data_IF_196268198226
#
_entry.id   IF_196268198226
#
_cell.length_a   1.000
_cell.length_b   1.000
_cell.length_c   1.000
_cell.angle_alpha   90.00
_cell.angle_beta   90.00
_cell.angle_gamma   90.00
#
_symmetry.space_group_name_H-M   'P 1'
#
loop_
_entity.id
_entity.type
_entity.pdbx_description
1 polymer ?
#
# COMPACT_ATOMS: atom_id res chain seq x y z
N UNK A 1 -40.80 -20.91 27.01
CA UNK A 1 -39.34 -21.31 26.97
C UNK A 1 -38.84 -20.30 25.86
N UNK A 2 -38.12 -19.12 26.36
CA UNK A 2 -37.59 -17.76 25.69
C UNK A 2 -37.61 -16.84 26.26
N UNK A 3 -35.98 -17.07 26.61
CA UNK A 3 -34.94 -15.82 27.15
C UNK A 3 -33.94 -16.59 27.41
N UNK A 4 -33.10 -16.28 26.13
CA UNK A 4 -31.71 -17.34 26.81
C UNK A 4 -30.80 -16.89 25.56
N UNK A 5 -30.87 -16.16 24.38
CA UNK A 5 -30.09 -15.87 23.22
C UNK A 5 -29.62 -13.80 23.07
N UNK A 6 -29.66 -13.58 23.58
CA UNK A 6 -29.77 -12.15 23.61
C UNK A 6 -28.43 -11.19 24.33
N UNK A 7 -28.16 -11.75 25.57
CA UNK A 7 -26.75 -11.83 26.76
C UNK A 7 -25.33 -11.98 25.79
N UNK A 8 -25.34 -12.72 24.91
CA UNK A 8 -23.97 -13.34 24.52
C UNK A 8 -23.97 -12.62 23.42
N UNK A 9 -24.51 -12.04 22.23
CA UNK A 9 -24.42 -11.10 21.34
C UNK A 9 -23.61 -9.84 22.02
N UNK A 10 -24.40 -8.83 22.65
CA UNK A 10 -23.84 -7.68 23.60
C UNK A 10 -22.26 -7.84 23.98
N UNK A 11 -21.88 -8.99 24.52
CA UNK A 11 -20.53 -8.90 25.42
C UNK A 11 -19.42 -9.44 24.07
N UNK A 12 -19.92 -9.72 22.75
CA UNK A 12 -18.77 -9.73 21.91
C UNK A 12 -18.23 -8.41 20.99
N UNK A 13 -19.48 -8.03 20.72
CA UNK A 13 -19.15 -6.42 20.15
C UNK A 13 -18.44 -5.49 20.48
N UNK A 14 -19.30 -5.99 21.98
CA UNK A 14 -18.06 -4.47 23.14
C UNK A 14 -16.64 -5.16 23.39
N UNK A 15 -15.91 -6.23 23.19
CA UNK A 15 -14.89 -6.63 23.65
C UNK A 15 -14.31 -6.46 22.02
N UNK A 16 -14.65 -6.05 20.72
CA UNK A 16 -14.41 -5.99 19.27
C UNK A 16 -14.05 -4.76 19.23
N UNK A 17 -14.94 -4.14 19.59
CA UNK A 17 -14.75 -2.42 19.38
C UNK A 17 -13.79 -1.85 20.51
N UNK A 18 -13.89 -1.88 21.61
CA UNK A 18 -13.09 -2.15 22.71
C UNK A 18 -11.33 -2.54 22.07
N UNK A 19 -11.36 -3.54 21.29
CA UNK A 19 -10.05 -3.63 21.05
C UNK A 19 -9.70 -2.29 19.66
N UNK A 20 -10.58 -2.32 18.86
CA UNK A 20 -10.66 -1.32 17.63
C UNK A 20 -9.93 0.11 18.13
N UNK A 21 -10.82 0.22 19.10
CA UNK A 21 -10.78 1.27 19.92
C UNK A 21 -9.85 1.66 20.83
N UNK A 22 -8.98 0.61 21.43
CA UNK A 22 -7.48 0.58 21.91
C UNK A 22 -6.50 1.04 20.98
N UNK A 23 -6.50 0.36 19.61
CA UNK A 23 -5.77 0.37 18.79
C UNK A 23 -5.51 1.66 17.96
N UNK A 24 -6.98 2.48 18.27
CA UNK A 24 -6.88 3.77 17.69
C UNK A 24 -5.85 4.92 18.38
N UNK A 25 -6.21 4.73 19.78
CA UNK A 25 -6.01 5.66 20.94
C UNK A 25 -4.97 5.57 21.46
N UNK A 26 -4.09 4.07 21.20
CA UNK A 26 -3.07 3.88 21.85
C UNK A 26 -1.27 4.76 20.67
N UNK A 27 -1.04 6.01 21.08
CA UNK A 27 0.53 6.15 20.58
C UNK A 27 1.17 5.37 21.31
N UNK A 28 1.63 4.58 21.06
CA UNK A 28 2.54 2.99 21.70
C UNK A 28 3.52 3.81 21.98
N UNK A 29 4.03 3.95 23.18
CA UNK A 29 5.10 3.76 24.03
C UNK A 29 5.50 2.54 24.09
N UNK A 30 7.29 2.92 23.53
CA UNK A 30 8.00 1.42 23.23
C UNK A 30 8.25 0.45 22.42
N UNK A 31 8.72 1.33 20.91
CA UNK A 31 9.19 0.43 20.37
C UNK A 31 9.99 -0.45 20.29
N UNK A 32 9.32 -1.95 20.41
CA UNK A 32 10.77 -3.18 20.58
C UNK A 32 10.88 -2.83 18.42
N UNK A 33 12.46 -2.12 18.53
CA UNK A 33 13.62 -1.90 17.38
C UNK A 33 13.98 -3.67 17.29
N UNK A 34 13.57 -4.88 16.41
CA UNK A 34 14.27 -5.80 16.03
C UNK A 34 15.75 -5.57 14.96
N UNK A 35 16.70 -5.66 15.47
CA UNK A 35 18.01 -5.73 14.92
C UNK A 35 17.44 -6.71 13.43
N UNK A 36 18.08 -5.85 12.16
CA UNK A 36 17.73 -6.12 10.93
C UNK A 36 18.49 -7.59 10.59
N UNK A 37 18.62 -8.53 9.67
CA UNK A 37 19.62 -9.46 9.36
C UNK A 37 21.00 -9.19 9.36
N UNK A 38 22.10 -9.19 9.62
CA UNK A 38 23.07 -8.19 9.97
C UNK A 38 23.95 -8.66 8.41
N UNK A 39 24.13 -7.68 7.60
CA UNK A 39 24.52 -7.44 6.18
C UNK A 39 23.67 -6.22 5.58
N UNK A 40 22.80 -5.80 6.01
CA UNK A 40 22.30 -5.11 5.30
C UNK A 40 22.48 -3.51 5.80
N UNK A 41 23.35 -2.65 4.20
CA UNK A 41 23.59 -1.43 4.63
C UNK A 41 23.12 -0.44 3.84
N UNK A 42 23.29 0.72 4.30
CA UNK A 42 22.76 1.90 3.37
C UNK A 42 23.98 2.86 3.29
N UNK A 43 24.24 3.13 2.11
CA UNK A 43 25.76 3.77 1.84
C UNK A 43 25.11 5.07 2.02
N UNK A 44 25.28 5.94 3.04
CA UNK A 44 25.28 7.67 3.64
C UNK A 44 26.62 8.25 2.81
N UNK A 45 25.82 8.91 1.75
CA UNK A 45 26.73 9.92 1.21
C UNK A 45 26.62 11.14 2.09
N UNK A 46 28.17 11.04 3.34
CA UNK A 46 27.83 12.38 4.10
C UNK A 46 28.78 13.76 3.37
N UNK A 47 27.77 14.51 3.72
CA UNK A 47 29.51 16.30 3.22
C UNK A 47 30.08 15.92 3.74
N UNK A 48 31.49 17.17 2.97
CA UNK A 48 32.35 17.30 3.83
C UNK A 48 32.82 17.54 5.42
N UNK A 49 33.60 17.19 6.19
CA UNK A 49 33.83 17.32 7.19
C UNK A 49 32.85 16.14 8.22
N UNK A 50 31.85 15.45 7.67
CA UNK A 50 31.01 14.58 8.64
C UNK A 50 31.03 13.14 8.03
N UNK A 51 31.34 12.61 8.97
CA UNK A 51 31.26 10.84 8.92
C UNK A 51 30.51 9.97 9.77
N UNK A 52 29.53 8.89 9.16
CA UNK A 52 29.01 8.12 9.38
C UNK A 52 29.39 6.98 10.38
N UNK A 53 28.91 6.73 11.23
CA UNK A 53 29.28 5.29 12.10
C UNK A 53 27.56 4.46 11.83
N UNK A 54 27.91 3.08 11.32
CA UNK A 54 26.60 2.21 10.41
C UNK A 54 26.05 1.91 11.91
N UNK A 55 27.10 0.79 12.45
CA UNK A 55 26.93 0.13 13.96
C UNK A 55 26.50 0.80 15.35
N UNK A 56 26.54 2.12 14.96
CA UNK A 56 25.93 3.32 16.55
C UNK A 56 25.21 3.85 15.82
N UNK A 57 24.41 3.65 14.51
CA UNK A 57 23.79 4.99 14.14
C UNK A 57 24.13 6.43 14.38
N UNK A 58 25.82 6.85 14.16
CA UNK A 58 25.85 8.39 14.89
C UNK A 58 26.33 8.55 13.63
N UNK A 59 26.33 10.24 13.79
CA UNK A 59 26.91 11.25 12.60
C UNK A 59 27.76 12.02 13.62
N UNK A 60 29.19 12.13 13.06
CA UNK A 60 29.88 13.17 13.37
C UNK A 60 30.73 13.78 13.05
N UNK A 61 31.27 15.12 13.70
CA UNK A 61 31.77 16.35 13.01
C UNK A 61 32.62 16.37 14.14
N UNK A 62 33.86 17.41 12.99
CA UNK A 62 34.95 17.65 13.58
C UNK A 62 34.59 19.00 14.94
N UNK A 63 33.77 20.17 14.38
CA UNK A 63 33.54 21.12 15.05
C UNK A 63 31.78 21.12 15.66
N UNK A 64 31.32 21.88 16.36
CA UNK A 64 30.48 21.84 17.14
C UNK A 64 29.23 22.48 15.67
N UNK A 65 28.51 21.71 15.24
CA UNK A 65 27.65 22.15 14.03
C UNK A 65 26.00 21.77 14.96
N UNK A 66 24.81 23.13 14.10
CA UNK A 66 23.27 22.37 14.15
C UNK A 66 23.08 21.02 13.06
N UNK A 67 22.45 20.21 13.52
CA UNK A 67 21.63 19.09 12.68
C UNK A 67 20.62 19.88 12.82
N UNK A 68 19.82 19.48 11.53
CA UNK A 68 17.91 19.35 11.15
C UNK A 68 18.43 18.24 10.54
N UNK A 69 16.61 17.58 11.13
CA UNK A 69 17.09 16.26 10.94
C UNK A 69 15.20 16.64 10.54
N UNK A 70 15.01 15.58 9.75
CA UNK A 70 13.68 15.49 9.54
C UNK A 70 13.46 13.97 9.12
N UNK A 71 12.82 13.48 9.98
CA UNK A 71 12.34 11.59 10.53
C UNK A 71 11.12 11.69 8.76
N UNK A 72 11.42 10.85 7.38
CA UNK A 72 10.82 10.47 6.60
C UNK A 72 10.13 9.07 6.64
N UNK A 73 9.83 8.67 7.83
CA UNK A 73 8.92 7.71 8.15
C UNK A 73 7.62 8.39 8.85
N UNK A 74 7.71 9.37 9.14
CA UNK A 74 6.13 10.12 9.88
C UNK A 74 5.94 10.92 7.87
N UNK A 75 3.97 10.33 8.08
CA UNK A 75 3.37 11.10 7.21
C UNK A 75 3.49 12.35 7.07
N UNK A 76 3.72 13.08 6.02
CA UNK A 76 3.83 14.95 5.96
C UNK A 76 3.29 15.86 6.59
N UNK A 77 1.69 15.27 6.56
CA UNK A 77 0.56 16.25 7.37
C UNK A 77 -0.06 14.81 8.11
N UNK A 78 0.07 14.82 9.71
CA UNK A 78 -1.12 14.38 10.18
C UNK A 78 -1.94 15.02 10.74
N UNK A 79 -3.24 14.32 11.66
CA UNK A 79 -3.96 15.08 12.72
C UNK A 79 -3.40 16.46 13.14
N UNK A 80 -2.42 15.98 14.14
CA UNK A 80 -1.39 16.53 14.95
C UNK A 80 -0.46 17.82 13.83
N UNK A 81 -0.19 17.76 13.17
CA UNK A 81 0.21 18.70 11.81
C UNK A 81 1.15 18.38 11.10
N UNK A 82 1.61 18.93 10.31
CA UNK A 82 2.61 18.92 9.61
C UNK A 82 3.97 18.28 9.85
N UNK A 83 4.59 17.18 8.90
CA UNK A 83 6.03 16.39 9.68
C UNK A 83 7.24 17.93 9.92
N UNK A 84 7.68 18.00 11.20
CA UNK A 84 8.36 19.47 11.65
C UNK A 84 9.62 18.37 11.45
N UNK A 85 11.22 19.13 11.33
CA UNK A 85 12.17 18.45 11.85
C UNK A 85 12.30 19.14 12.99
N UNK A 86 13.49 18.17 13.81
CA UNK A 86 13.75 18.49 14.93
C UNK A 86 15.15 19.31 14.44
N UNK A 87 15.71 19.99 15.66
CA UNK A 87 17.10 20.88 15.80
C UNK A 87 17.63 20.41 16.75
N UNK A 88 19.13 19.83 16.76
CA UNK A 88 20.06 20.17 18.11
C UNK A 88 21.57 19.99 17.48
N UNK A 89 22.51 20.57 18.79
CA UNK A 89 23.65 21.07 18.10
C UNK A 89 24.61 20.59 19.20
N UNK A 90 25.53 19.90 18.58
CA UNK A 90 26.72 19.28 18.78
C UNK A 90 27.59 18.59 17.71
N UNK A 91 28.50 17.99 18.53
CA UNK A 91 29.61 17.23 17.64
C UNK A 91 28.79 15.63 17.46
N UNK A 92 28.29 15.19 17.46
CA UNK A 92 27.20 13.95 17.31
C UNK A 92 25.98 14.04 17.97
N UNK A 93 25.06 13.34 16.56
CA UNK A 93 23.82 13.09 16.33
C UNK A 93 23.88 11.84 16.12
N UNK A 94 23.04 11.15 17.27
CA UNK A 94 22.74 9.22 17.60
C UNK A 94 21.22 9.60 16.76
N UNK A 95 21.19 8.90 15.61
CA UNK A 95 19.51 8.57 15.10
C UNK A 95 18.87 6.62 15.80
N UNK A 96 17.97 7.04 15.90
CA UNK A 96 17.16 5.07 16.39
C UNK A 96 17.04 5.11 14.83
N UNK A 97 16.84 3.41 15.03
CA UNK A 97 16.47 3.32 12.95
C UNK A 97 15.50 3.52 12.96
N UNK A 98 15.24 3.62 11.65
CA UNK A 98 14.61 4.99 10.66
C UNK A 98 15.37 5.07 9.39
N UNK A 99 14.37 5.87 8.80
CA UNK A 99 15.35 6.98 7.49
C UNK A 99 14.91 8.59 7.74
N UNK A 100 16.08 9.15 7.71
CA UNK A 100 15.82 10.33 7.84
C UNK A 100 16.86 11.47 6.42
N UNK A 101 16.01 12.87 6.27
CA UNK A 101 16.74 13.76 5.70
C UNK A 101 17.61 14.75 6.65
N UNK A 102 18.60 14.92 6.53
CA UNK A 102 19.72 15.54 7.24
C UNK A 102 20.21 16.33 6.51
N UNK A 103 20.40 18.13 7.81
CA UNK A 103 21.05 18.69 7.52
C UNK A 103 22.45 19.49 8.15
N UNK A 104 23.19 18.65 8.01
CA UNK A 104 24.82 19.58 9.00
C UNK A 104 25.42 20.47 8.54
N UNK A 105 25.24 21.29 9.48
CA UNK A 105 25.59 22.87 9.74
C UNK A 105 24.62 23.75 8.26
N UNK A 106 25.61 23.95 7.55
CA UNK A 106 25.51 24.99 5.92
C UNK A 106 25.55 23.80 4.97
N UNK A 107 25.61 22.40 5.44
CA UNK A 107 25.76 21.72 4.33
C UNK A 107 23.98 21.65 3.18
N UNK A 108 24.06 21.15 2.20
CA UNK A 108 22.79 20.31 1.42
C UNK A 108 22.32 19.30 2.19
N UNK A 109 21.04 18.79 2.01
CA UNK A 109 20.36 18.23 2.78
C UNK A 109 20.64 16.93 2.31
N UNK A 110 20.90 15.39 2.92
CA UNK A 110 21.69 14.06 2.54
C UNK A 110 20.76 12.90 3.65
N UNK A 111 20.18 12.12 2.90
CA UNK A 111 19.78 10.89 3.45
C UNK A 111 20.62 10.13 4.20
N UNK A 112 19.96 9.22 5.11
CA UNK A 112 20.38 8.86 6.25
C UNK A 112 19.80 7.79 6.83
N UNK A 113 19.82 6.13 6.62
CA UNK A 113 19.51 5.21 7.05
C UNK A 113 19.56 4.08 7.91
N UNK A 114 19.09 4.35 9.24
CA UNK A 114 19.53 3.42 10.36
C UNK A 114 18.55 2.10 10.21
N UNK A 115 19.87 0.92 10.15
CA UNK A 115 19.13 -0.63 10.19
C UNK A 115 18.75 -0.76 11.16
N UNK A 116 17.13 -1.62 10.83
CA UNK A 116 16.48 -2.17 11.67
C UNK A 116 15.46 -2.45 11.10
N UNK A 117 13.83 -2.85 11.86
CA UNK A 117 12.81 -3.16 10.88
C UNK A 117 11.71 -2.94 12.58
N UNK A 118 10.37 -2.84 11.28
CA UNK A 118 9.07 -3.02 11.89
C UNK A 118 8.04 -3.92 11.39
N UNK A 119 7.55 -4.78 12.65
CA UNK A 119 6.91 -5.92 12.49
C UNK A 119 5.00 -5.18 12.14
N UNK A 120 4.54 -5.46 11.03
CA UNK A 120 3.00 -4.99 10.87
C UNK A 120 2.35 -6.24 11.07
N UNK A 121 1.32 -5.87 11.82
CA UNK A 121 0.14 -7.08 11.79
C UNK A 121 -1.27 -6.41 10.65
N UNK A 122 -1.79 -7.22 9.90
CA UNK A 122 -3.15 -6.86 9.09
C UNK A 122 -3.74 -7.87 9.60
N UNK A 123 -5.05 -7.03 10.28
CA UNK A 123 -5.75 -8.50 10.40
C UNK A 123 -7.71 -7.66 9.61
N UNK A 124 -8.23 -8.78 9.53
CA UNK A 124 -9.87 -8.17 8.92
C UNK A 124 -9.96 -9.38 8.35
N UNK A 125 -12.06 -8.79 8.37
CA UNK A 125 -13.10 -9.86 8.26
C UNK A 125 -12.91 -10.46 6.85
N UNK A 126 -13.10 -11.91 6.12
CA UNK A 126 -13.12 -12.05 4.99
C UNK A 126 -14.58 -12.48 4.53
N UNK A 127 -15.63 -12.73 3.71
CA UNK A 127 -17.03 -13.34 3.33
C UNK A 127 -16.44 -14.30 2.13
N UNK A 128 -16.35 -15.23 2.40
CA UNK A 128 -16.07 -16.41 1.86
C UNK A 128 -17.16 -16.86 0.56
N UNK A 129 -18.06 -16.24 0.48
CA UNK A 129 -19.42 -16.49 -0.05
C UNK A 129 -20.49 -17.73 0.55
N UNK A 130 -20.32 -18.07 1.90
CA UNK A 130 -20.68 -18.21 2.96
C UNK A 130 -20.78 -18.09 3.87
N UNK A 131 -19.26 -18.14 4.94
CA UNK A 131 -19.04 -17.44 6.48
C UNK A 131 -18.35 -16.23 6.28
N UNK A 132 -18.34 -15.74 6.91
CA UNK A 132 -17.03 -14.64 7.35
C UNK A 132 -15.63 -15.35 8.37
N UNK A 133 -14.93 -14.64 8.05
CA UNK A 133 -13.49 -15.17 8.36
C UNK A 133 -12.90 -14.75 8.99
N UNK A 134 -11.93 -14.87 10.51
CA UNK A 134 -10.98 -13.58 10.64
C UNK A 134 -9.60 -14.24 10.14
N UNK A 135 -9.24 -13.02 9.09
CA UNK A 135 -8.18 -13.42 8.89
C UNK A 135 -6.68 -12.38 9.90
N UNK A 136 -5.38 -12.69 9.35
CA UNK A 136 -4.88 -11.86 10.15
C UNK A 136 -2.98 -12.58 9.56
N UNK A 137 -2.24 -11.57 8.97
CA UNK A 137 -0.98 -12.00 8.40
C UNK A 137 -0.27 -10.94 9.03
N UNK A 138 1.21 -11.34 9.74
CA UNK A 138 2.17 -10.41 10.09
C UNK A 138 3.69 -10.24 9.08
N UNK A 139 3.87 -9.46 8.70
CA UNK A 139 5.29 -9.20 8.01
C UNK A 139 6.17 -8.08 8.27
N UNK A 140 7.33 -8.23 8.08
CA UNK A 140 8.01 -7.35 8.57
C UNK A 140 8.92 -6.16 7.32
N UNK A 141 8.97 -4.86 7.59
CA UNK A 141 9.31 -3.80 7.06
C UNK A 141 10.83 -3.75 7.36
N UNK A 142 12.65 -3.85 6.81
CA UNK A 142 13.50 -3.44 6.71
C UNK A 142 13.48 -1.59 6.23
N UNK A 143 13.69 -0.71 7.41
CA UNK A 143 13.82 0.89 7.19
C UNK A 143 15.30 0.68 5.95
N UNK A 144 15.77 -0.53 5.55
CA UNK A 144 17.45 0.22 4.77
C UNK A 144 16.36 0.03 3.49
N UNK A 145 15.52 -1.24 3.40
CA UNK A 145 14.81 -1.26 2.00
C UNK A 145 13.38 -0.06 1.58
N UNK A 146 12.99 -0.08 2.72
CA UNK A 146 12.00 0.75 2.57
C UNK A 146 12.91 2.54 1.91
N UNK A 147 14.01 2.73 2.70
CA UNK A 147 14.51 4.13 2.25
C UNK A 147 14.92 3.95 0.82
N UNK A 148 15.92 2.66 0.56
CA UNK A 148 16.24 2.55 -0.74
C UNK A 148 14.82 3.06 -1.99
N UNK A 149 13.74 2.21 -1.21
CA UNK A 149 12.53 2.39 -2.16
C UNK A 149 12.21 3.81 -2.34
N UNK A 150 11.56 4.67 -0.89
CA UNK A 150 11.39 5.68 -1.41
C UNK A 150 12.36 6.59 -1.79
N UNK A 151 13.81 6.69 -1.56
CA UNK A 151 14.41 7.37 -2.68
C UNK A 151 14.64 7.36 -4.34
N UNK A 152 14.49 5.87 -4.58
CA UNK A 152 14.48 5.58 -5.99
C UNK A 152 13.02 6.16 -6.60
N UNK A 153 11.78 5.75 -5.73
CA UNK A 153 10.74 6.24 -6.03
C UNK A 153 10.37 7.99 -6.02
N UNK A 154 10.74 8.73 -5.32
CA UNK A 154 10.83 9.69 -5.00
C UNK A 154 11.24 10.82 -6.53
N UNK A 155 12.52 10.53 -6.86
CA UNK A 155 12.72 10.96 -8.08
C UNK A 155 11.79 10.82 -9.13
N UNK A 156 11.59 9.41 -9.11
CA UNK A 156 10.14 9.50 -10.42
C UNK A 156 9.10 10.53 -10.19
N UNK A 157 8.43 10.04 -8.95
CA UNK A 157 7.81 11.29 -8.36
C UNK A 157 7.90 13.09 -8.42
N UNK A 158 8.86 12.91 -8.28
CA UNK A 158 8.88 14.43 -8.30
C UNK A 158 9.04 14.73 -9.87
N UNK A 159 9.81 14.08 -10.71
CA UNK A 159 10.10 14.10 -11.61
C UNK A 159 9.14 13.86 -12.99
N UNK A 160 8.47 12.77 -12.73
CA UNK A 160 8.06 12.02 -13.66
C UNK A 160 6.57 12.31 -14.39
N UNK A 161 6.13 12.01 -15.15
CA UNK A 161 4.75 12.30 -15.78
C UNK A 161 4.41 10.98 -15.33
N UNK A 162 2.82 11.29 -15.01
CA UNK A 162 2.19 10.04 -14.52
C UNK A 162 1.47 9.69 -15.76
N UNK A 163 1.68 8.98 -16.71
CA UNK A 163 1.06 7.92 -17.77
C UNK A 163 1.17 7.05 -17.66
N UNK A 164 -0.33 6.20 -18.13
CA UNK A 164 -0.80 5.22 -17.29
C UNK A 164 0.04 4.20 -18.03
N UNK A 165 1.02 4.38 -19.44
CA UNK A 165 2.11 3.21 -19.69
C UNK A 165 3.55 2.95 -18.64
N UNK A 166 3.64 3.90 -17.31
CA UNK A 166 3.99 3.86 -16.49
C UNK A 166 3.39 3.29 -14.84
N UNK A 167 2.34 3.02 -15.02
CA UNK A 167 1.60 2.14 -14.11
C UNK A 167 2.20 0.76 -14.05
N UNK A 168 2.71 0.00 -14.90
CA UNK A 168 3.66 -1.54 -14.21
C UNK A 168 4.97 -0.87 -13.32
N UNK A 169 5.18 0.38 -13.46
CA UNK A 169 6.76 0.31 -13.02
C UNK A 169 6.38 0.26 -11.57
N UNK A 170 5.92 0.80 -10.79
CA UNK A 170 5.26 1.04 -9.71
C UNK A 170 4.60 -0.48 -8.91
N UNK A 171 4.89 -1.13 -9.52
CA UNK A 171 4.19 -2.95 -9.43
C UNK A 171 5.81 -3.60 -9.28
N UNK A 172 5.82 -3.92 -7.46
CA UNK A 172 6.92 -4.50 -7.59
C UNK A 172 6.90 -5.38 -6.58
N UNK A 173 7.90 -6.72 -6.97
CA UNK A 173 7.79 -7.77 -6.17
C UNK A 173 8.79 -8.29 -5.27
N UNK A 174 8.67 -7.79 -3.82
CA UNK A 174 9.97 -7.75 -3.29
C UNK A 174 9.95 -9.29 -2.17
N UNK A 175 10.94 -9.12 -1.15
CA UNK A 175 10.61 -10.85 -0.32
C UNK A 175 9.49 -10.08 0.86
N UNK A 176 9.25 -8.64 0.97
CA UNK A 176 7.62 -8.55 1.53
C UNK A 176 6.39 -9.25 1.44
N UNK A 177 6.56 -8.55 -0.09
CA UNK A 177 5.04 -9.17 -1.01
C UNK A 177 5.61 -10.99 -0.97
N UNK A 178 6.31 -11.47 -1.48
CA UNK A 178 6.60 -13.13 -1.25
C UNK A 178 6.03 -13.84 -0.02
N UNK A 179 6.64 -12.84 1.04
CA UNK A 179 6.13 -13.18 2.68
C UNK A 179 4.97 -13.84 2.63
N UNK A 180 4.35 -12.35 2.33
CA UNK A 180 2.63 -12.32 2.81
C UNK A 180 2.16 -12.69 1.88
N UNK A 181 2.08 -13.09 0.68
CA UNK A 181 1.45 -14.45 -0.44
C UNK A 181 2.18 -15.19 0.06
N UNK A 182 3.09 -15.54 0.49
CA UNK A 182 2.91 -16.92 1.35
C UNK A 182 2.08 -17.54 2.32
N UNK A 183 1.80 -16.29 3.26
CA UNK A 183 0.74 -16.61 4.12
C UNK A 183 -0.49 -16.68 4.15
N UNK A 184 -0.74 -15.57 2.89
CA UNK A 184 -1.83 -15.67 2.45
C UNK A 184 -2.54 -16.64 1.62
N UNK A 185 -1.53 -17.56 1.41
CA UNK A 185 -1.65 -18.78 0.42
C UNK A 185 -2.07 -20.18 1.58
N UNK A 186 -1.57 -20.15 2.63
CA UNK A 186 -1.58 -20.95 3.85
C UNK A 186 -2.20 -21.03 4.23
N UNK A 187 -2.80 -19.34 4.81
CA UNK A 187 -4.55 -19.03 5.36
C UNK A 187 -5.25 -19.71 4.55
N UNK A 188 -5.66 -18.99 3.73
CA UNK A 188 -6.53 -19.49 2.44
C UNK A 188 -7.25 -21.69 2.53
N UNK A 189 -5.61 -22.04 2.38
CA UNK A 189 -6.05 -23.17 2.27
C UNK A 189 -6.32 -23.83 3.87
N UNK A 190 -5.51 -23.42 4.95
CA UNK A 190 -6.15 -23.43 6.06
C UNK A 190 -8.12 -23.61 5.84
N UNK A 191 -8.95 -22.62 5.87
CA UNK A 191 -9.91 -22.12 5.38
C UNK A 191 -10.64 -23.35 5.14
N UNK A 192 -10.24 -23.67 3.91
CA UNK A 192 -11.05 -25.00 2.91
C UNK A 192 -11.11 -24.46 1.77
N UNK A 193 -10.22 -23.54 1.15
CA UNK A 193 -9.69 -22.54 -0.10
C UNK A 193 -8.83 -23.56 -1.05
N UNK A 194 -9.10 -23.35 -1.64
CA UNK A 194 -8.06 -24.21 -2.97
C UNK A 194 -7.47 -23.26 -3.61
N UNK A 195 -6.04 -23.18 -4.14
CA UNK A 195 -5.66 -22.36 -4.86
C UNK A 195 -5.18 -22.70 -6.40
N UNK A 196 -5.86 -23.92 -6.72
CA UNK A 196 -6.69 -24.47 -7.82
C UNK A 196 -7.74 -23.88 -8.65
N UNK A 197 -8.78 -23.31 -7.58
CA UNK A 197 -9.67 -22.16 -7.59
C UNK A 197 -9.15 -21.26 -7.74
N UNK A 198 -8.58 -20.68 -9.24
CA UNK A 198 -7.79 -19.50 -9.22
C UNK A 198 -8.32 -18.09 -9.10
N UNK A 199 -9.96 -18.40 -9.69
CA UNK A 199 -10.87 -16.88 -9.33
C UNK A 199 -10.95 -16.65 -7.46
N UNK A 200 -11.43 -17.67 -7.04
CA UNK A 200 -11.89 -17.65 -5.67
C UNK A 200 -10.05 -17.17 -4.61
N UNK A 201 -9.31 -17.56 -5.02
CA UNK A 201 -7.84 -17.22 -4.36
C UNK A 201 -7.76 -15.75 -5.20
N UNK A 202 -8.06 -15.57 -6.02
CA UNK A 202 -7.86 -13.94 -6.31
C UNK A 202 -8.87 -12.86 -5.43
N UNK A 203 -9.64 -13.40 -5.62
CA UNK A 203 -10.67 -12.69 -4.66
C UNK A 203 -9.89 -12.83 -3.52
N UNK A 204 -9.94 -14.06 -2.72
CA UNK A 204 -9.01 -13.71 -1.15
C UNK A 204 -8.15 -12.97 -1.35
N UNK A 205 -6.71 -13.00 -2.15
CA UNK A 205 -5.49 -12.31 -2.24
C UNK A 205 -5.53 -10.56 -2.01
N UNK A 206 -6.91 -9.76 -3.04
CA UNK A 206 -7.48 -8.79 -3.60
C UNK A 206 -7.84 -8.38 -2.17
N UNK A 207 -8.99 -9.24 -1.16
CA UNK A 207 -9.38 -8.53 0.13
C UNK A 207 -7.80 -7.89 1.16
N UNK A 208 -7.10 -8.19 0.89
CA UNK A 208 -6.11 -8.34 1.67
C UNK A 208 -5.74 -6.18 1.37
N UNK A 209 -5.92 -6.17 0.18
CA UNK A 209 -5.44 -4.83 0.03
C UNK A 209 -6.44 -3.79 0.11
N UNK A 210 -7.90 -4.21 -0.14
CA UNK A 210 -9.18 -3.70 -0.25
C UNK A 210 -9.50 -3.76 1.27
N UNK A 211 -9.01 -4.38 2.23
CA UNK A 211 -9.62 -4.39 3.82
C UNK A 211 -7.98 -4.06 4.22
N UNK A 212 -7.33 -4.11 4.54
CA UNK A 212 -5.53 -3.38 5.14
C UNK A 212 -5.38 -2.40 4.84
N UNK A 213 -5.54 -1.54 3.53
CA UNK A 213 -4.73 -0.38 3.27
C UNK A 213 -6.30 0.62 3.19
N UNK A 214 -6.01 1.37 3.98
CA UNK A 214 -6.70 2.99 4.14
C UNK A 214 -6.83 3.66 3.13
N UNK A 215 -7.68 4.33 2.37
CA UNK A 215 -7.90 5.54 1.53
C UNK A 215 -7.69 6.72 1.96
N UNK A 216 -6.46 7.63 1.69
CA UNK A 216 -6.87 8.48 2.21
C UNK A 216 -7.28 9.51 2.55
N UNK A 217 -7.81 10.59 3.57
CA UNK A 217 -8.53 11.08 4.60
C UNK A 217 -7.95 12.88 3.49
N UNK A 218 -7.93 13.59 2.46
CA UNK A 218 -7.73 14.48 1.52
C UNK A 218 -8.63 15.15 2.61
N UNK A 219 -7.48 16.58 3.02
CA UNK A 219 -8.11 17.68 3.37
C UNK A 219 -8.00 18.34 1.70
N UNK A 220 -9.15 19.13 0.74
CA UNK A 220 -8.99 19.65 -0.50
C UNK A 220 -8.88 18.82 -1.68
N UNK A 221 -8.82 17.62 -1.57
CA UNK A 221 -9.02 16.50 -2.75
C UNK A 221 -7.56 16.05 -3.22
N UNK A 222 -6.56 16.36 -2.07
CA UNK A 222 -5.06 16.18 -2.21
C UNK A 222 -4.71 14.71 -1.54
N UNK A 223 -5.27 13.24 -2.03
CA UNK A 223 -5.37 12.42 -1.00
C UNK A 223 -4.06 12.10 -0.89
N UNK A 224 -2.56 12.25 -1.75
CA UNK A 224 -1.44 11.89 -1.02
C UNK A 224 -0.77 12.89 -0.50
N UNK A 225 -0.90 13.89 -0.80
CA UNK A 225 -0.03 15.04 0.02
C UNK A 225 0.21 15.09 1.51
N UNK A 226 -1.13 14.65 2.01
CA UNK A 226 -1.01 14.53 3.53
C UNK A 226 0.03 12.91 3.74
N UNK A 227 0.57 12.20 3.05
CA UNK A 227 0.97 11.20 3.31
C UNK A 227 2.37 11.46 2.71
N UNK A 228 2.96 12.33 1.40
CA UNK A 228 4.24 12.68 1.03
C UNK A 228 4.21 14.01 0.82
N UNK A 229 3.53 14.71 1.24
CA UNK A 229 3.63 16.37 0.77
C UNK A 229 3.55 16.80 -0.90
N UNK A 230 3.54 15.42 -1.68
CA UNK A 230 3.27 16.43 -3.09
C UNK A 230 2.09 15.01 -3.44
N UNK A 231 1.33 16.05 -4.85
CA UNK A 231 0.52 15.17 -5.16
C UNK A 231 0.65 14.58 -6.15
N UNK A 232 -0.29 13.48 -6.08
CA UNK A 232 -0.41 12.25 -7.37
C UNK A 232 1.17 11.58 -7.26
N UNK A 233 1.74 10.95 -5.95
CA UNK A 233 2.61 10.26 -5.64
C UNK A 233 2.26 8.53 -5.39
N UNK A 234 2.81 7.96 -6.65
CA UNK A 234 2.68 6.80 -6.78
C UNK A 234 3.15 5.93 -6.28
N UNK A 235 3.18 5.72 -5.11
CA UNK A 235 3.55 4.50 -4.02
C UNK A 235 3.75 3.28 -4.65
N UNK A 236 5.26 2.81 -3.92
CA UNK A 236 5.50 1.23 -4.25
C UNK A 236 4.68 0.18 -3.33
N UNK A 237 4.26 -0.86 -3.37
CA UNK A 237 3.86 -1.52 -2.33
C UNK A 237 4.44 -2.21 -1.24
N UNK A 238 6.14 -1.48 -0.80
CA UNK A 238 6.44 -1.59 0.32
C UNK A 238 6.01 -0.15 1.13
N UNK A 239 6.14 0.93 0.08
CA UNK A 239 5.88 2.38 0.57
C UNK A 239 4.01 2.63 1.38
N UNK A 240 3.46 2.06 0.20
CA UNK A 240 1.84 1.13 0.47
C UNK A 240 1.91 0.69 2.12
N UNK A 241 2.22 -0.18 2.07
CA UNK A 241 2.79 -1.36 3.49
C UNK A 241 2.65 -0.62 4.62
N UNK A 242 3.46 -0.19 4.69
CA UNK A 242 4.61 0.45 5.59
C UNK A 242 3.33 1.36 6.34
N UNK A 243 3.13 2.81 5.27
CA UNK A 243 2.23 3.53 5.59
C UNK A 243 0.93 2.65 5.91
N UNK A 244 0.51 2.16 5.73
CA UNK A 244 -0.98 1.40 5.66
C UNK A 244 -2.23 2.23 5.18
N UNK A 245 -1.39 3.27 4.61
CA UNK A 245 -2.25 4.07 3.70
C UNK A 245 -1.88 4.05 2.29
N UNK A 246 -2.83 4.32 0.66
CA UNK A 246 -2.80 4.32 -0.34
C UNK A 246 -4.14 4.59 -1.04
N UNK A 247 -4.00 5.27 -2.29
CA UNK A 247 -4.75 5.70 -2.78
C UNK A 247 -5.06 4.64 -4.04
N UNK A 248 -5.89 4.88 -4.87
CA UNK A 248 -6.25 4.03 -6.12
C UNK A 248 -4.97 3.42 -6.49
N UNK A 249 -3.95 3.76 -6.95
CA UNK A 249 -2.80 3.51 -8.04
C UNK A 249 -2.10 2.40 -6.59
N UNK A 250 -2.08 3.01 -5.29
CA UNK A 250 -1.11 2.20 -4.17
C UNK A 250 -1.61 0.86 -4.11
N UNK A 251 -3.00 0.73 -3.98
CA UNK A 251 -3.75 -0.13 -3.30
C UNK A 251 -3.60 -1.36 -4.33
N UNK A 252 -4.00 -0.33 -5.88
CA UNK A 252 -3.50 -1.50 -7.14
C UNK A 252 -2.00 -2.41 -7.40
N UNK A 253 -1.53 -1.43 -6.77
CA UNK A 253 -0.25 -1.56 -6.92
C UNK A 253 0.49 -3.23 -6.07
N UNK A 254 0.10 -2.87 -4.63
CA UNK A 254 -0.07 -4.04 -4.08
C UNK A 254 -0.77 -5.24 -4.20
N UNK A 255 -2.10 -4.79 -5.06
CA UNK A 255 -2.70 -6.21 -5.10
C UNK A 255 -2.31 -6.77 -6.46
N UNK A 256 -1.24 -6.24 -7.06
CA UNK A 256 -0.83 -6.71 -8.28
C UNK A 256 0.22 -7.01 -8.64
N UNK A 257 1.02 -6.80 -7.05
CA UNK A 257 2.47 -7.22 -6.38
C UNK A 257 1.96 -8.83 -6.22
N UNK A 258 0.56 -8.78 -5.30
CA UNK A 258 0.58 -10.41 -4.57
C UNK A 258 -0.33 -11.31 -5.67
N UNK A 259 -0.83 -10.59 -6.46
CA UNK A 259 -1.50 -11.49 -7.52
C UNK A 259 -0.26 -11.79 -8.42
N UNK A 260 0.62 -11.67 -8.75
CA UNK A 260 1.99 -11.57 -9.26
C UNK A 260 2.86 -12.51 -8.63
N UNK A 261 2.92 -12.52 -7.30
CA UNK A 261 4.00 -13.04 -6.37
C UNK A 261 3.31 -14.72 -6.56
N UNK A 262 1.55 -14.49 -6.34
CA UNK A 262 0.84 -15.92 -6.55
C UNK A 262 0.79 -16.50 -8.09
N UNK A 263 1.76 -15.99 -8.74
CA UNK A 263 1.98 -16.91 -10.22
C UNK A 263 0.81 -16.04 -11.33
N UNK A 264 0.05 -15.12 -10.86
CA UNK A 264 -0.75 -14.72 -12.14
C UNK A 264 -0.49 -14.00 -13.09
N UNK A 265 -0.33 -13.71 -13.94
CA UNK A 265 -0.26 -12.60 -15.20
C UNK A 265 -0.99 -11.69 -14.79
N UNK A 266 -0.28 -10.22 -14.64
CA UNK A 266 -0.90 -8.86 -14.00
C UNK A 266 -1.07 -8.02 -14.66
N UNK A 267 -1.71 -7.28 -14.35
CA UNK A 267 -1.77 -5.60 -15.24
C UNK A 267 -2.40 -4.46 -14.36
N UNK A 268 -2.33 -3.82 -14.50
CA UNK A 268 -2.74 -2.15 -13.92
C UNK A 268 -3.80 -1.66 -14.74
N UNK A 269 -4.32 -1.13 -14.40
CA UNK A 269 -5.60 -0.50 -14.83
C UNK A 269 -5.92 1.01 -14.76
N UNK A 270 -6.19 1.58 -15.86
CA UNK A 270 -5.71 2.90 -15.76
C UNK A 270 -7.41 3.46 -17.03
N UNK A 271 -7.76 4.12 -15.99
CA UNK A 271 -9.69 4.54 -16.09
C UNK A 271 -9.32 6.50 -15.95
N UNK A 272 -10.62 7.35 -16.28
CA UNK A 272 -10.71 8.16 -15.81
C UNK A 272 -11.06 8.27 -14.48
N UNK A 273 -9.76 9.24 -13.50
CA UNK A 273 -9.59 9.56 -12.88
C UNK A 273 -9.84 8.35 -11.47
N UNK A 274 -9.41 6.89 -11.82
CA UNK A 274 -9.62 5.90 -11.01
C UNK A 274 -8.17 5.19 -11.66
N UNK A 275 -7.66 4.41 -10.76
CA UNK A 275 -6.36 3.33 -11.05
C UNK A 275 -7.55 1.49 -10.49
N UNK A 276 -6.81 0.76 -11.09
CA UNK A 276 -7.41 -0.48 -10.07
C UNK A 276 -6.75 -1.73 -10.78
N UNK A 277 -6.61 -2.84 -10.13
CA UNK A 277 -5.64 -3.84 -10.59
C UNK A 277 -6.57 -5.23 -11.32
N UNK A 278 -5.69 -5.74 -12.23
CA UNK A 278 -6.33 -6.62 -12.77
C UNK A 278 -5.66 -7.90 -12.89
N UNK A 279 -6.12 -8.93 -13.71
CA UNK A 279 -4.88 -10.52 -13.75
C UNK A 279 -5.78 -10.95 -15.04
N UNK A 280 -5.12 -12.45 -15.55
CA UNK A 280 -5.93 -13.07 -16.03
C UNK A 280 -6.18 -14.35 -15.50
N UNK A 281 -7.63 -14.37 -15.74
CA UNK A 281 -7.79 -15.97 -15.44
C UNK A 281 -8.83 -16.76 -17.19
N UNK A 282 -7.91 -17.87 -16.56
CA UNK A 282 -8.17 -18.95 -17.78
C UNK A 282 -9.75 -18.89 -17.91
N UNK A 283 -10.07 -19.50 -16.97
CA UNK A 283 -11.31 -19.44 -16.84
C UNK A 283 -12.45 -18.45 -15.42
N UNK A 284 -13.38 -17.75 -15.94
CA UNK A 284 -13.89 -16.86 -15.42
C UNK A 284 -15.74 -16.72 -15.29
N UNK A 285 -15.79 -17.60 -13.68
CA UNK A 285 -17.54 -17.93 -13.41
C UNK A 285 -18.26 -16.23 -12.92
N UNK A 286 -19.09 -16.17 -13.86
CA UNK A 286 -19.87 -14.40 -12.70
C UNK A 286 -20.36 -14.77 -11.44
N UNK A 287 -20.21 -14.24 -10.79
CA UNK A 287 -20.76 -13.91 -9.32
C UNK A 287 -21.94 -12.98 -9.05
N UNK A 288 -22.99 -13.46 -8.52
CA UNK A 288 -24.17 -12.67 -8.47
C UNK A 288 -23.14 -11.31 -7.08
N UNK A 289 -23.21 -10.07 -7.56
CA UNK A 289 -22.78 -9.02 -7.33
C UNK A 289 -23.93 -8.65 -5.96
N UNK A 290 -25.16 -8.80 -5.92
CA UNK A 290 -25.53 -8.53 -4.76
C UNK A 290 -25.57 -9.22 -3.73
N UNK A 291 -24.51 -10.26 -3.65
CA UNK A 291 -24.48 -11.14 -2.02
C UNK A 291 -23.37 -10.23 -1.84
N UNK A 292 -22.61 -9.76 -2.15
CA UNK A 292 -21.76 -8.91 -1.78
C UNK A 292 -21.89 -7.43 -0.92
N UNK A 293 -22.69 -6.78 -1.11
CA UNK A 293 -23.33 -5.72 -1.06
C UNK A 293 -23.27 -5.18 0.37
N UNK A 294 -23.59 -5.89 1.39
CA UNK A 294 -23.61 -6.16 2.94
C UNK A 294 -21.86 -6.04 3.49
N UNK A 295 -21.01 -6.41 2.67
CA UNK A 295 -19.39 -6.39 2.22
C UNK A 295 -18.82 -5.58 2.63
N UNK A 296 -19.28 -4.77 1.03
CA UNK A 296 -18.46 -3.94 0.42
C UNK A 296 -18.88 -2.96 0.77
N UNK A 297 -18.44 -1.70 1.48
CA UNK A 297 -18.69 -0.26 1.77
C UNK A 297 -18.40 0.79 0.25
N UNK A 298 -19.54 1.34 -0.28
CA UNK A 298 -19.36 2.15 -1.59
C UNK A 298 -19.93 1.14 -2.61
N UNK A 299 -20.09 0.00 -2.46
CA UNK A 299 -20.64 -0.42 -3.06
C UNK A 299 -22.24 -0.70 -4.20
N UNK A 300 -23.41 -0.17 -3.08
CA UNK A 300 -24.44 0.39 -3.99
C UNK A 300 -24.39 1.25 -5.25
N UNK A 301 -23.57 1.82 -5.40
CA UNK A 301 -23.33 2.28 -6.56
C UNK A 301 -22.55 1.33 -7.70
N UNK A 302 -22.19 0.04 -7.27
CA UNK A 302 -21.03 -0.70 -8.35
C UNK A 302 -22.39 -1.87 -8.99
N UNK A 303 -23.50 -2.54 -7.60
CA UNK A 303 -24.29 -2.97 -8.36
C UNK A 303 -25.39 -3.01 -9.35
N UNK A 304 -25.55 -1.94 -9.52
CA UNK A 304 -26.35 -1.34 -10.98
C UNK A 304 -25.62 -1.22 -12.59
N UNK A 305 -24.08 -1.16 -11.86
CA UNK A 305 -23.44 -0.09 -12.49
C UNK A 305 -21.85 -1.30 -12.63
N UNK A 306 -21.86 -2.30 -12.43
CA UNK A 306 -20.60 -3.05 -12.59
C UNK A 306 -20.55 -3.83 -13.88
N UNK A 307 -19.37 -4.00 -14.87
CA UNK A 307 -19.12 -4.32 -16.11
C UNK A 307 -17.80 -5.28 -15.51
N UNK A 308 -18.06 -6.42 -17.01
CA UNK A 308 -16.86 -7.38 -16.97
C UNK A 308 -15.64 -6.44 -17.50
N UNK A 309 -14.79 -6.07 -16.99
CA UNK A 309 -13.73 -5.09 -17.45
C UNK A 309 -12.52 -6.67 -18.03
N UNK A 310 -12.65 -6.86 -19.01
CA UNK A 310 -12.06 -8.09 -20.30
C UNK A 310 -11.75 -7.27 -21.39
N UNK A 311 -10.55 -7.35 -21.66
CA UNK A 311 -10.24 -6.75 -22.54
C UNK A 311 -8.61 -7.54 -23.10
N UNK A 312 -8.21 -7.53 -24.44
CA UNK A 312 -7.17 -7.76 -24.40
C UNK A 312 -5.98 -6.34 -24.34
N UNK A 313 -4.94 -6.32 -23.46
CA UNK A 313 -3.94 -5.33 -23.34
C UNK A 313 -3.52 -4.70 -25.16
N UNK A 314 -3.82 -5.46 -26.20
CA UNK A 314 -3.50 -5.24 -27.30
C UNK A 314 -2.13 -5.49 -27.69
N UNK A 315 -1.37 -6.17 -26.83
CA UNK A 315 -0.03 -6.69 -26.73
C UNK A 315 0.70 -7.87 -26.79
N UNK A 316 -0.51 -8.97 -25.53
CA UNK A 316 0.05 -9.86 -25.68
C UNK A 316 -1.16 -11.03 -25.78
N UNK A 317 -2.51 -10.89 -26.16
CA UNK A 317 -3.20 -11.57 -26.71
C UNK A 317 -4.08 -12.74 -25.53
N UNK A 318 -3.97 -11.84 -24.45
CA UNK A 318 -4.32 -12.40 -22.85
C UNK A 318 -5.35 -11.61 -22.40
N UNK A 319 -6.29 -12.24 -22.06
CA UNK A 319 -7.81 -10.99 -21.51
C UNK A 319 -7.55 -11.14 -19.89
N UNK A 320 -7.36 -9.94 -19.70
CA UNK A 320 -7.29 -9.40 -18.40
C UNK A 320 -8.77 -8.84 -17.67
N UNK A 321 -9.01 -9.46 -16.49
CA UNK A 321 -10.37 -8.91 -15.83
C UNK A 321 -10.02 -8.25 -14.67
N UNK A 322 -10.66 -7.13 -15.07
CA UNK A 322 -10.14 -5.88 -13.75
C UNK A 322 -10.71 -5.97 -12.19
N UNK A 323 -10.43 -5.79 -11.06
CA UNK A 323 -11.06 -5.71 -9.57
C UNK A 323 -10.56 -4.25 -9.37
N UNK A 324 -11.65 -3.48 -8.62
CA UNK A 324 -11.50 -2.48 -7.67
C UNK A 324 -10.60 -2.37 -6.25
N UNK A 325 -10.08 -1.65 -5.82
CA UNK A 325 -9.30 -1.76 -4.82
C UNK A 325 -9.20 -0.99 -3.88
N UNK A 326 -10.12 0.09 -4.12
CA UNK A 326 -10.60 1.29 -2.72
C UNK A 326 -12.03 1.39 -2.35
N UNK A 327 -12.39 0.20 -2.82
CA UNK A 327 -13.96 -0.42 -2.03
C UNK A 327 -13.18 -1.71 -0.86
N UNK A 328 -14.25 -2.18 -0.15
CA UNK A 328 -14.24 -3.37 0.70
C UNK A 328 -13.84 -4.64 -0.30
N UNK A 329 -14.86 -5.91 -0.12
CA UNK A 329 -14.00 -7.03 -0.66
C UNK A 329 -14.84 -7.32 -1.76
N UNK A 330 -14.84 -6.32 -2.54
CA UNK A 330 -15.18 -6.56 -4.40
C UNK A 330 -14.63 -7.78 -5.24
N UNK A 331 -15.30 -8.46 -5.39
CA UNK A 331 -14.78 -10.12 -6.35
C UNK A 331 -14.19 -9.64 -7.66
N UNK A 332 -12.70 -10.19 -7.51
CA UNK A 332 -12.49 -10.02 -9.11
C UNK A 332 -13.06 -10.42 -10.49
N UNK A 333 -13.13 -9.55 -11.42
CA UNK A 333 -13.86 -9.48 -12.96
C UNK A 333 -14.31 -8.58 -12.79
N UNK A 334 -15.09 -7.26 -11.43
CA UNK A 334 -15.88 -6.50 -11.72
C UNK A 334 -15.18 -4.81 -11.63
N UNK A 335 -16.15 -4.22 -12.10
CA UNK A 335 -15.46 -2.53 -12.23
C UNK A 335 -16.56 -1.70 -12.40
N UNK A 336 -16.31 -0.75 -12.02
CA UNK A 336 -17.47 0.67 -12.50
C UNK A 336 -17.63 0.34 -14.35
N UNK A 337 -18.79 0.09 -14.76
CA UNK A 337 -19.43 0.27 -15.77
C UNK A 337 -18.83 1.35 -16.58
N UNK A 338 -18.54 2.60 -15.84
CA UNK A 338 -18.61 4.05 -16.60
C UNK A 338 -17.06 3.71 -16.69
N UNK A 339 -16.20 2.77 -15.85
CA UNK A 339 -14.86 2.93 -16.10
C UNK A 339 -14.59 2.05 -17.74
N UNK A 340 -15.47 0.36 -17.51
CA UNK A 340 -15.11 -0.34 -18.16
C UNK A 340 -15.77 0.48 -20.13
N UNK A 341 -16.57 1.26 -19.71
CA UNK A 341 -17.44 2.41 -20.97
C UNK A 341 -16.15 2.80 -21.76
N UNK A 342 -15.13 3.07 -20.48
CA UNK A 342 -14.14 4.04 -21.10
C UNK A 342 -13.38 3.76 -21.98
N UNK A 343 -13.06 1.88 -22.13
CA UNK A 343 -11.82 1.41 -22.50
C UNK A 343 -11.28 2.02 -23.97
N UNK A 344 -10.25 1.94 -24.42
CA UNK A 344 -9.74 2.12 -26.01
C UNK A 344 -9.68 3.56 -26.10
N UNK A 345 -10.16 4.76 -25.19
CA UNK A 345 -10.75 6.22 -25.07
C UNK A 345 -9.20 6.76 -24.45
N UNK A 346 -8.87 7.84 -25.01
CA UNK A 346 -8.33 8.83 -24.49
C UNK A 346 -8.23 8.98 -23.47
N UNK A 347 -7.80 9.30 -22.02
CA UNK A 347 -7.95 9.46 -20.48
C UNK A 347 -6.90 10.93 -20.68
N UNK A 348 -7.86 12.21 -19.97
CA UNK A 348 -6.86 13.50 -19.96
C UNK A 348 -6.88 13.63 -18.84
N UNK A 349 -5.42 14.19 -18.16
CA UNK A 349 -5.59 14.91 -16.95
C UNK A 349 -6.21 16.61 -17.00
N UNK A 350 -7.22 16.81 -16.82
CA UNK A 350 -8.29 17.88 -16.12
C UNK A 350 -6.92 19.40 -15.84
N UNK A 351 -6.24 18.84 -15.03
CA UNK A 351 -6.06 20.42 -14.75
C UNK A 351 -4.75 20.88 -15.62
N UNK A 352 -3.79 19.67 -16.34
CA UNK A 352 -2.88 19.76 -17.44
C UNK A 352 -3.44 20.27 -18.71
N UNK A 353 -4.57 19.14 -19.17
CA UNK A 353 -4.57 18.81 -20.83
C UNK A 353 -3.30 17.95 -21.41
N UNK A 354 -3.28 17.17 -20.59
CA UNK A 354 -2.35 16.39 -20.97
C UNK A 354 -2.83 14.98 -20.70
N UNK A 355 -2.70 14.14 -21.39
CA UNK A 355 -3.20 12.97 -22.01
C UNK A 355 -2.63 11.96 -20.54
N UNK A 356 -3.64 11.29 -20.04
CA UNK A 356 -2.82 10.17 -18.89
C UNK A 356 -2.69 9.51 -19.60
N UNK A 357 -2.88 9.04 -20.85
CA UNK A 357 -3.26 7.60 -21.65
C UNK A 357 -4.50 7.00 -22.24
N UNK A 358 -4.40 5.46 -22.80
CA UNK A 358 -5.26 5.28 -23.72
C UNK A 358 -5.98 4.54 -22.02
N UNK A 359 -7.29 4.24 -21.76
CA UNK A 359 -7.85 3.70 -20.67
C UNK A 359 -7.92 2.11 -21.15
N UNK A 360 -7.70 1.58 -20.09
CA UNK A 360 -7.43 0.03 -20.49
C UNK A 360 -6.51 -0.89 -19.38
N UNK A 361 -5.77 -1.67 -19.90
CA UNK A 361 -4.88 -2.51 -18.89
C UNK A 361 -3.35 -2.44 -19.87
N UNK A 362 -2.70 -2.18 -18.53
CA UNK A 362 -1.14 -2.04 -18.46
C UNK A 362 -0.61 -3.45 -17.79
N UNK A 363 -0.15 -4.17 -18.68
CA UNK A 363 0.41 -5.69 -17.99
C UNK A 363 1.95 -5.45 -17.61
N UNK A 364 1.81 -6.00 -16.06
CA UNK A 364 2.88 -5.81 -15.32
C UNK A 364 4.07 -6.98 -15.69
N UNK A 365 5.20 -6.73 -16.37
CA UNK A 365 6.17 -8.02 -17.20
C UNK A 365 6.91 -8.37 -15.96
#
# INVERSE_FOLDING_TARGET
MGRGYLIIAIIGIGAAMAVVAALLLMGMPGQDVIPDDPGETFDVKCPEGVTFNADTGTLMSEDEITWNVTDMLIPFETSEGKRTPFETVGKELKLKPGYYKVVAGDSDPFDVAIAGKKTFTASWEYYDGEDVRDVQVSYDISYIELAKTMIENADWNVYGTRYFDNLPKIVVVDKTIRSIESQLSERYEEMGGSKEDRQAYADFLVSFAQMTISYPTGHSGEYDYGVWGVKEYWARPLETLFFGIGDCEDSSAVACALFKAAGFKTAMVGVPGHVTAGLVLETFTPRDISEYKDYCEGYSSMTEAAGYAVADSGKTGDYYHGVDTIRKQVPTGYMLKGHVQSFGKTVMNWETMIPYGTAGFYPVD
#
